data_IF_302529199363
#
_entry.id   IF_302529199363
#
_cell.length_a   1.000
_cell.length_b   1.000
_cell.length_c   1.000
_cell.angle_alpha   90.00
_cell.angle_beta   90.00
_cell.angle_gamma   90.00
#
_symmetry.space_group_name_H-M   'P 1'
#
loop_
_entity.id
_entity.type
_entity.pdbx_description
1 polymer ?
#
# COMPACT_ATOMS: atom_id res chain seq x y z
N UNK A 1 -20.47 25.08 17.99
CA UNK A 1 -18.88 25.24 17.12
C UNK A 1 -18.07 24.42 17.18
N UNK A 2 -17.41 23.32 17.45
CA UNK A 2 -16.87 22.49 18.08
C UNK A 2 -15.77 22.16 16.48
N UNK A 3 -14.59 23.26 16.37
CA UNK A 3 -13.25 22.91 15.55
C UNK A 3 -12.56 21.61 16.17
N UNK A 4 -12.85 20.68 15.14
CA UNK A 4 -11.99 18.85 15.38
C UNK A 4 -10.71 19.39 15.00
N UNK A 5 -9.35 19.09 15.60
CA UNK A 5 -8.41 19.35 15.07
C UNK A 5 -7.61 18.86 14.06
N UNK A 6 -7.21 19.54 13.33
CA UNK A 6 -6.36 19.30 11.85
C UNK A 6 -5.50 17.82 12.62
N UNK A 7 -5.86 16.49 11.94
CA UNK A 7 -5.32 15.16 11.65
C UNK A 7 -4.24 15.46 11.60
N UNK A 8 -3.02 15.12 12.64
CA UNK A 8 -1.19 14.64 11.73
C UNK A 8 -1.79 14.06 11.05
N UNK A 9 -0.68 14.16 9.73
CA UNK A 9 -0.74 13.52 8.79
C UNK A 9 0.06 12.27 9.14
N UNK A 10 -0.43 11.08 9.51
CA UNK A 10 -0.39 9.38 9.62
C UNK A 10 0.31 9.32 8.52
N UNK A 11 1.56 8.46 8.47
CA UNK A 11 1.68 8.23 6.50
C UNK A 11 0.51 7.28 6.35
N UNK A 12 -0.43 7.28 6.01
CA UNK A 12 -1.48 7.29 5.84
C UNK A 12 -1.34 6.47 4.33
N UNK A 13 -0.57 5.53 3.59
CA UNK A 13 -0.21 4.85 2.64
C UNK A 13 -1.15 3.61 2.43
N UNK A 14 -2.23 3.59 2.84
CA UNK A 14 -3.15 2.32 2.48
C UNK A 14 -3.62 2.53 1.22
N UNK A 15 -4.11 3.71 0.69
CA UNK A 15 -4.30 3.86 -0.43
C UNK A 15 -2.79 3.23 -1.78
N UNK A 16 -1.79 3.04 -0.75
CA UNK A 16 -0.83 2.45 -2.02
C UNK A 16 -1.37 0.70 -2.32
N UNK A 17 -1.61 0.57 -1.19
CA UNK A 17 -1.82 -0.98 -1.31
C UNK A 17 -3.60 -1.54 -2.55
N UNK A 18 -3.85 -0.09 -2.54
CA UNK A 18 -5.34 -0.53 -3.55
C UNK A 18 -4.63 -0.12 -5.44
N UNK A 19 -3.42 0.85 -5.00
CA UNK A 19 -2.81 1.30 -6.15
C UNK A 19 -1.85 0.00 -6.57
N UNK A 20 -1.57 -0.37 -5.93
CA UNK A 20 -0.69 -1.93 -6.29
C UNK A 20 -1.10 -2.60 -6.89
N UNK A 21 -2.70 -3.56 -6.74
CA UNK A 21 -3.64 -4.27 -7.18
C UNK A 21 -3.85 -4.02 -8.52
N UNK A 22 -4.39 -2.18 -8.87
CA UNK A 22 -4.74 -1.40 -10.15
C UNK A 22 -3.69 -1.77 -10.75
N UNK A 23 -2.32 -1.33 -10.24
CA UNK A 23 -1.06 -1.66 -11.47
C UNK A 23 -0.63 -2.59 -11.98
N UNK A 24 -0.70 -3.78 -10.75
CA UNK A 24 -0.63 -5.45 -11.19
C UNK A 24 -1.54 -5.55 -12.16
N UNK A 25 -2.87 -5.47 -12.12
CA UNK A 25 -4.11 -6.30 -13.47
C UNK A 25 -3.48 -5.26 -14.11
N UNK A 26 -3.34 -4.00 -14.47
CA UNK A 26 -3.00 -2.87 -15.52
C UNK A 26 -1.36 -4.06 -16.20
N UNK A 27 -0.95 -4.88 -15.60
CA UNK A 27 0.48 -5.08 -16.07
C UNK A 27 0.56 -6.13 -16.53
N UNK A 28 0.61 -6.41 -18.01
CA UNK A 28 0.72 -7.51 -18.31
C UNK A 28 2.46 -8.16 -18.70
N UNK A 29 3.47 -7.16 -18.34
CA UNK A 29 4.77 -8.09 -18.17
C UNK A 29 5.26 -8.45 -16.97
N UNK A 30 7.05 -8.94 -17.19
CA UNK A 30 7.42 -9.24 -15.86
C UNK A 30 8.34 -8.27 -15.12
N UNK A 31 8.21 -8.64 -13.83
CA UNK A 31 9.08 -7.80 -12.73
C UNK A 31 10.28 -7.70 -12.51
N UNK A 32 11.23 -8.17 -13.52
CA UNK A 32 12.45 -8.02 -13.22
C UNK A 32 13.07 -6.69 -12.80
N UNK A 33 12.77 -6.15 -13.90
CA UNK A 33 13.84 -4.83 -13.85
C UNK A 33 12.82 -3.47 -13.20
N UNK A 34 11.70 -4.14 -12.48
CA UNK A 34 11.04 -3.70 -11.32
C UNK A 34 11.60 -3.76 -10.03
N UNK A 35 12.20 -4.90 -9.77
CA UNK A 35 12.37 -5.62 -8.72
C UNK A 35 13.97 -5.00 -8.47
N UNK A 36 14.60 -4.65 -9.59
CA UNK A 36 15.91 -4.35 -9.56
C UNK A 36 15.91 -2.97 -9.38
N UNK A 37 14.64 -1.69 -9.74
CA UNK A 37 15.03 -0.79 -9.42
C UNK A 37 14.52 -0.57 -7.89
N UNK A 38 13.43 -1.33 -7.42
CA UNK A 38 12.86 -1.22 -5.96
C UNK A 38 14.35 -1.76 -5.30
N UNK A 39 14.88 -2.50 -5.35
CA UNK A 39 16.01 -3.03 -4.59
C UNK A 39 16.96 -2.00 -4.36
N UNK A 40 17.61 -0.60 -5.48
CA UNK A 40 18.13 -0.34 -5.75
C UNK A 40 17.73 0.77 -4.68
N UNK A 41 16.75 1.64 -5.19
CA UNK A 41 16.01 2.14 -4.03
C UNK A 41 15.65 2.46 -3.15
N UNK A 42 15.38 1.08 -2.29
CA UNK A 42 15.38 0.62 -0.66
C UNK A 42 16.55 0.65 -0.28
N UNK A 43 17.78 0.01 -0.88
CA UNK A 43 19.31 0.73 -0.24
C UNK A 43 20.01 1.91 -0.46
N UNK A 44 19.36 2.70 -1.15
CA UNK A 44 19.54 4.50 -1.37
C UNK A 44 19.19 4.81 -0.31
N UNK A 45 17.91 5.27 0.84
CA UNK A 45 17.01 5.57 1.22
C UNK A 45 17.70 4.92 2.46
N UNK A 46 18.46 3.81 2.99
CA UNK A 46 19.29 3.48 4.16
C UNK A 46 18.75 3.20 5.17
N UNK A 47 17.05 2.59 4.66
CA UNK A 47 16.02 2.39 6.26
C UNK A 47 15.88 0.81 5.79
N UNK A 48 14.59 0.45 5.70
CA UNK A 48 14.17 -1.28 5.53
C UNK A 48 14.56 -1.84 4.42
N UNK A 49 15.45 -3.35 4.67
CA UNK A 49 15.58 -3.60 3.29
C UNK A 49 14.12 -4.18 2.52
N UNK A 50 14.84 -4.52 0.89
CA UNK A 50 13.49 -5.01 0.14
C UNK A 50 13.67 -6.67 0.07
N UNK A 51 12.31 -7.24 -0.08
CA UNK A 51 11.03 -6.25 0.48
C UNK A 51 10.72 -5.94 1.65
N UNK A 52 9.71 -4.70 2.40
CA UNK A 52 9.53 -4.65 3.22
C UNK A 52 8.43 -5.16 3.97
N UNK A 53 8.26 -5.86 5.14
CA UNK A 53 6.75 -6.60 5.56
C UNK A 53 5.52 -5.49 5.44
N UNK A 54 4.42 -5.20 4.86
CA UNK A 54 4.00 -5.05 4.99
C UNK A 54 2.96 -5.35 6.24
N UNK A 55 2.34 -4.39 7.22
CA UNK A 55 1.59 -4.62 8.13
C UNK A 55 1.08 -3.34 8.66
N UNK A 56 -0.49 -3.83 9.05
CA UNK A 56 -1.54 -2.90 9.51
C UNK A 56 -1.14 -1.83 10.56
N UNK A 57 -1.81 -1.23 10.18
CA UNK A 57 -2.16 0.61 10.94
C UNK A 57 -2.91 0.87 11.85
N UNK A 58 -3.07 1.40 12.57
CA UNK A 58 -4.67 2.28 12.90
C UNK A 58 -5.40 2.92 12.50
N UNK A 59 -6.54 2.70 11.85
CA UNK A 59 -7.74 3.09 10.97
C UNK A 59 -7.31 2.85 9.63
N UNK A 60 -6.31 2.11 9.26
CA UNK A 60 -6.46 1.31 7.60
C UNK A 60 -7.33 0.45 7.25
N UNK A 61 -8.21 -0.24 8.28
CA UNK A 61 -9.15 -0.70 7.85
C UNK A 61 -10.49 -0.25 7.44
N UNK A 62 -10.74 0.92 8.45
CA UNK A 62 -11.93 2.08 7.61
C UNK A 62 -11.53 2.49 6.44
N UNK A 63 -10.24 2.87 5.99
CA UNK A 63 -9.66 3.52 5.30
C UNK A 63 -9.95 2.79 3.52
N UNK A 64 -9.14 1.54 3.75
CA UNK A 64 -9.10 0.39 2.74
C UNK A 64 -10.51 0.58 1.99
N UNK A 65 -11.24 0.17 2.89
CA UNK A 65 -12.84 0.09 2.55
C UNK A 65 -13.12 1.47 1.39
N UNK A 66 -12.75 2.61 2.32
CA UNK A 66 -13.11 4.03 1.62
C UNK A 66 -12.57 4.14 0.30
N UNK A 67 -11.02 3.36 0.27
CA UNK A 67 -10.53 3.82 -1.09
C UNK A 67 -10.90 2.72 -2.15
N UNK A 68 -11.05 1.73 -1.54
CA UNK A 68 -11.34 -0.04 -2.46
C UNK A 68 -12.85 0.18 -2.76
N UNK A 69 -13.51 1.49 -2.52
CA UNK A 69 -15.21 1.65 -2.97
C UNK A 69 -15.50 1.81 -4.14
N UNK A 70 -15.94 0.43 -5.22
CA UNK A 70 -16.31 0.64 -6.33
C UNK A 70 -15.04 0.07 -7.41
N UNK A 71 -14.22 -0.39 -7.07
CA UNK A 71 -12.56 -1.17 -7.50
C UNK A 71 -12.84 -2.55 -7.63
N UNK A 72 -12.38 -3.39 -8.57
CA UNK A 72 -12.13 -4.42 -8.54
C UNK A 72 -10.78 -5.04 -7.92
N UNK A 73 -10.97 -5.23 -6.50
CA UNK A 73 -9.47 -4.93 -6.02
C UNK A 73 -9.80 -6.05 -4.56
N UNK A 74 -9.14 -6.63 -3.88
CA UNK A 74 -9.70 -7.55 -2.60
C UNK A 74 -10.37 -6.92 -1.71
N UNK A 75 -11.33 -7.52 -1.03
CA UNK A 75 -12.08 -7.09 -0.39
C UNK A 75 -12.00 -6.39 1.32
N UNK A 76 -11.11 -6.39 2.04
CA UNK A 76 -10.43 -6.11 2.92
C UNK A 76 -9.12 -5.82 2.86
N UNK A 77 -8.58 -5.40 4.36
CA UNK A 77 -7.28 -5.14 4.53
C UNK A 77 -6.42 -5.96 4.53
N UNK A 78 -6.93 -6.96 5.69
CA UNK A 78 -6.48 -8.12 5.86
C UNK A 78 -5.96 -9.30 4.12
N UNK A 79 -6.60 -9.52 3.75
CA UNK A 79 -6.29 -9.75 2.93
C UNK A 79 -5.60 -9.31 1.03
N UNK A 80 -5.67 -7.44 1.65
CA UNK A 80 -4.63 -6.85 0.68
C UNK A 80 -3.20 -6.86 1.47
N UNK A 81 -3.03 -6.75 2.73
CA UNK A 81 -1.76 -7.38 3.78
C UNK A 81 -1.29 -8.58 3.42
N UNK A 82 -2.07 -9.37 3.44
CA UNK A 82 -1.70 -11.33 3.19
C UNK A 82 -1.25 -10.97 1.51
N UNK A 83 -1.79 -10.40 0.70
CA UNK A 83 -1.72 -10.38 -1.14
C UNK A 83 -0.17 -9.48 -1.62
N UNK A 84 -0.10 -8.29 -0.36
CA UNK A 84 1.32 -7.71 -0.78
C UNK A 84 2.20 -8.68 -0.43
N UNK A 85 2.23 -8.87 0.30
CA UNK A 85 3.05 -10.08 1.09
C UNK A 85 4.02 -11.48 0.91
N UNK A 86 3.43 -11.69 -0.28
CA UNK A 86 3.33 -12.69 -0.97
C UNK A 86 4.18 -12.35 -2.30
#
# INVERSE_FOLDING_TARGET
MHRAGLGAWVNDRVHDLVDLQIAMDGYAGDYPDIKAAAVRLFSYRNGHRWPPPITARHGWADRYLQEAAGLEVVADLDAAIAWTND
#
